data_IF_003930400083
#
_entry.id   IF_003930400083
#
_cell.length_a   1.000
_cell.length_b   1.000
_cell.length_c   1.000
_cell.angle_alpha   90.00
_cell.angle_beta   90.00
_cell.angle_gamma   90.00
#
_symmetry.space_group_name_H-M   'P 1'
#
loop_
_entity.id
_entity.type
_entity.pdbx_description
1 polymer ?
#
# COMPACT_ATOMS: atom_id res chain seq x y z
N UNK A 1 -72.27 -26.08 41.43
CA UNK A 1 -72.28 -27.30 42.31
C UNK A 1 -71.04 -28.16 42.43
N UNK A 2 -70.67 -28.21 43.84
CA UNK A 2 -69.42 -28.88 43.85
C UNK A 2 -68.34 -28.83 43.95
N UNK A 3 -67.50 -28.19 45.24
CA UNK A 3 -66.67 -27.75 46.20
C UNK A 3 -66.53 -29.23 46.97
N UNK A 4 -65.40 -29.46 48.01
CA UNK A 4 -64.18 -29.57 48.45
C UNK A 4 -63.40 -30.58 48.85
N UNK A 5 -62.37 -31.14 48.58
CA UNK A 5 -61.86 -31.73 49.62
C UNK A 5 -60.44 -31.69 50.03
N UNK A 6 -59.85 -31.16 51.03
CA UNK A 6 -58.45 -31.23 51.84
C UNK A 6 -58.18 -32.10 52.27
N UNK A 7 -57.06 -32.12 51.68
CA UNK A 7 -55.87 -33.48 52.45
C UNK A 7 -54.82 -32.46 53.14
N UNK A 8 -54.40 -31.97 54.40
CA UNK A 8 -53.72 -32.18 55.30
C UNK A 8 -52.79 -33.51 55.53
N UNK A 9 -51.73 -33.83 55.33
CA UNK A 9 -50.55 -34.25 55.80
C UNK A 9 -49.39 -33.82 55.49
N UNK A 10 -47.91 -33.22 55.64
CA UNK A 10 -47.31 -33.63 57.06
C UNK A 10 -46.00 -33.01 57.03
N UNK A 11 -46.12 -32.12 57.36
CA UNK A 11 -44.82 -31.02 57.30
C UNK A 11 -44.01 -32.25 58.67
N UNK A 12 -42.94 -32.63 58.62
CA UNK A 12 -41.77 -33.08 59.08
C UNK A 12 -40.41 -34.06 58.43
N UNK A 13 -40.41 -34.03 57.00
CA UNK A 13 -39.10 -34.30 56.63
C UNK A 13 -38.16 -33.54 55.35
N UNK A 14 -38.07 -32.30 56.26
CA UNK A 14 -37.53 -31.53 54.78
C UNK A 14 -36.34 -30.37 55.97
N UNK A 15 -35.32 -31.31 57.11
CA UNK A 15 -34.62 -30.50 57.68
C UNK A 15 -33.39 -31.47 57.94
N UNK A 16 -33.10 -32.13 57.31
CA UNK A 16 -31.93 -32.69 57.15
C UNK A 16 -31.02 -32.48 55.58
N UNK A 17 -31.26 -32.22 54.34
CA UNK A 17 -31.28 -32.04 53.34
C UNK A 17 -30.28 -30.79 53.06
N UNK A 18 -30.90 -29.84 53.71
CA UNK A 18 -29.73 -27.99 53.72
C UNK A 18 -28.75 -28.00 54.76
N UNK A 19 -28.33 -28.89 54.94
CA UNK A 19 -26.71 -28.91 56.21
C UNK A 19 -25.65 -29.71 55.18
N UNK A 20 -26.03 -30.08 53.60
CA UNK A 20 -24.38 -31.08 53.45
C UNK A 20 -24.28 -30.21 51.61
N UNK A 21 -24.52 -28.89 51.74
CA UNK A 21 -24.44 -27.89 50.34
C UNK A 21 -23.74 -26.55 50.64
N UNK A 22 -22.61 -26.73 52.11
CA UNK A 22 -22.34 -25.49 52.10
C UNK A 22 -20.78 -25.97 52.74
N UNK A 23 -19.69 -26.85 52.09
CA UNK A 23 -18.99 -26.68 52.43
C UNK A 23 -17.89 -27.11 50.57
N UNK A 24 -18.01 -25.86 49.69
CA UNK A 24 -16.70 -26.28 48.46
C UNK A 24 -16.21 -25.36 49.09
N UNK A 25 -14.76 -25.35 50.11
CA UNK A 25 -13.66 -24.60 50.43
C UNK A 25 -13.32 -24.05 48.66
N UNK A 26 -13.83 -22.48 48.44
CA UNK A 26 -12.69 -21.95 47.36
C UNK A 26 -11.15 -22.16 47.67
N UNK A 27 -10.66 -22.91 47.02
CA UNK A 27 -9.01 -23.19 47.50
C UNK A 27 -8.86 -21.75 46.55
N UNK A 28 -7.31 -21.00 47.19
CA UNK A 28 -7.28 -20.31 46.25
C UNK A 28 -6.73 -20.89 44.78
N UNK A 29 -6.89 -20.45 44.08
CA UNK A 29 -6.39 -20.37 42.46
C UNK A 29 -4.77 -20.49 42.61
N UNK A 30 -3.56 -21.37 42.34
CA UNK A 30 -2.78 -21.54 42.65
C UNK A 30 -1.83 -20.90 41.75
N UNK A 31 -0.85 -19.89 42.31
CA UNK A 31 -0.02 -18.89 41.37
C UNK A 31 0.47 -19.33 39.96
N UNK A 32 0.54 -20.51 39.39
CA UNK A 32 0.74 -21.33 38.40
C UNK A 32 -0.78 -21.60 37.63
N UNK A 33 -1.87 -21.61 38.45
CA UNK A 33 -3.39 -21.31 37.20
C UNK A 33 -3.51 -19.88 37.16
N UNK A 34 -3.13 -18.93 37.89
CA UNK A 34 -3.18 -17.85 37.33
C UNK A 34 -2.25 -17.23 36.30
N UNK A 35 -1.15 -18.13 36.63
CA UNK A 35 -0.32 -17.60 35.21
C UNK A 35 -0.43 -18.16 34.19
N UNK A 36 -1.15 -19.03 34.41
CA UNK A 36 -1.71 -19.95 32.55
C UNK A 36 -3.00 -19.08 32.66
N UNK A 37 -3.60 -18.14 32.97
CA UNK A 37 -4.38 -17.38 32.77
C UNK A 37 -4.29 -16.10 31.93
N UNK A 38 -2.79 -15.74 32.31
CA UNK A 38 -2.15 -14.04 31.82
C UNK A 38 -1.44 -14.68 30.75
N UNK A 39 -1.11 -15.55 29.74
CA UNK A 39 -0.39 -15.85 28.55
C UNK A 39 -0.97 -14.74 27.48
N UNK A 40 -0.55 -13.27 27.34
CA UNK A 40 -0.73 -12.50 26.52
C UNK A 40 -0.98 -13.05 25.14
N UNK A 41 -2.53 -12.68 24.56
CA UNK A 41 -2.73 -13.54 23.53
C UNK A 41 -1.74 -13.75 21.99
N UNK A 42 -1.54 -14.84 22.00
CA UNK A 42 -0.21 -15.13 20.75
C UNK A 42 -0.53 -14.33 20.09
N UNK A 43 0.50 -13.61 19.81
CA UNK A 43 0.87 -12.78 18.45
C UNK A 43 0.01 -13.49 16.57
N UNK A 44 -0.73 -13.17 16.24
CA UNK A 44 -1.30 -13.34 14.83
C UNK A 44 0.19 -13.55 13.41
N UNK A 45 -0.25 -14.70 13.21
CA UNK A 45 0.52 -14.96 11.96
C UNK A 45 -0.20 -13.77 10.61
N UNK A 46 0.98 -13.20 10.11
CA UNK A 46 1.09 -12.34 9.12
C UNK A 46 1.63 -12.29 8.03
N UNK A 47 0.72 -12.52 7.24
CA UNK A 47 1.37 -12.64 5.51
C UNK A 47 2.01 -11.17 5.04
N UNK A 48 2.72 -11.08 3.92
CA UNK A 48 3.62 -10.58 3.05
C UNK A 48 3.49 -11.38 2.11
N UNK A 49 3.03 -10.50 0.80
CA UNK A 49 2.54 -10.88 -0.50
C UNK A 49 3.52 -10.02 -1.41
N UNK A 50 4.53 -10.79 -2.13
CA UNK A 50 5.63 -9.67 -2.72
C UNK A 50 5.33 -10.50 -4.54
N UNK A 51 4.49 -10.03 -5.43
CA UNK A 51 4.20 -10.27 -6.40
C UNK A 51 6.23 -9.85 -7.13
N UNK A 52 6.71 -11.13 -8.03
CA UNK A 52 7.89 -10.76 -8.34
C UNK A 52 8.04 -11.19 -10.11
N UNK A 53 8.57 -10.19 -10.71
CA UNK A 53 8.63 -9.93 -12.13
C UNK A 53 9.90 -9.17 -12.35
N UNK A 54 10.71 -9.71 -12.79
CA UNK A 54 12.22 -9.28 -13.25
C UNK A 54 12.87 -7.91 -12.61
N UNK A 55 12.84 -8.63 -11.36
CA UNK A 55 13.27 -7.84 -10.13
C UNK A 55 14.84 -8.23 -9.30
N UNK A 56 15.93 -8.80 -9.81
CA UNK A 56 16.34 -9.81 -9.56
C UNK A 56 17.68 -8.49 -8.96
N UNK A 57 17.36 -7.41 -9.55
CA UNK A 57 18.28 -6.33 -9.05
C UNK A 57 17.97 -5.73 -7.57
N UNK A 58 16.83 -5.73 -6.93
CA UNK A 58 16.42 -5.22 -6.07
C UNK A 58 15.87 -6.28 -4.76
N UNK A 59 15.84 -7.51 -5.08
CA UNK A 59 14.92 -8.18 -4.36
C UNK A 59 15.42 -8.87 -3.23
N UNK A 60 17.00 -8.93 -3.70
CA UNK A 60 17.81 -9.41 -2.14
C UNK A 60 17.05 -8.42 -1.03
N UNK A 61 17.53 -7.33 -1.47
CA UNK A 61 16.94 -6.28 -0.17
C UNK A 61 15.93 -6.04 0.49
N UNK A 62 14.77 -6.45 -0.66
CA UNK A 62 13.14 -6.54 -0.61
C UNK A 62 13.12 -7.84 0.84
N UNK A 63 13.42 -8.83 -0.10
CA UNK A 63 13.10 -9.78 0.94
C UNK A 63 13.57 -9.68 2.35
N UNK A 64 15.11 -9.39 2.40
CA UNK A 64 15.86 -8.65 3.85
C UNK A 64 14.86 -7.75 4.87
N UNK A 65 14.73 -6.88 3.78
CA UNK A 65 13.82 -6.39 4.88
C UNK A 65 12.22 -6.44 5.32
N UNK A 66 11.96 -7.73 5.19
CA UNK A 66 10.73 -8.54 5.58
C UNK A 66 11.58 -9.13 6.78
N UNK A 67 12.64 -9.81 6.31
CA UNK A 67 13.23 -10.52 7.58
C UNK A 67 13.69 -10.17 8.86
N UNK A 68 13.87 -8.62 8.47
CA UNK A 68 14.31 -7.70 9.84
C UNK A 68 13.28 -7.09 10.30
N UNK A 69 11.94 -7.76 10.16
CA UNK A 69 10.76 -6.55 10.68
C UNK A 69 10.60 -7.38 12.18
N UNK A 70 10.98 -6.29 13.35
CA UNK A 70 10.57 -6.44 14.86
C UNK A 70 9.46 -7.12 14.90
N UNK A 71 8.30 -8.00 14.13
CA UNK A 71 7.21 -8.95 14.26
C UNK A 71 7.88 -10.50 14.48
N UNK A 72 7.36 -11.14 15.05
CA UNK A 72 8.19 -12.66 15.23
C UNK A 72 7.39 -13.63 14.42
N UNK A 73 5.66 -13.30 14.44
CA UNK A 73 5.30 -14.32 12.85
C UNK A 73 4.95 -14.26 11.93
N UNK A 74 6.09 -14.51 10.80
CA UNK A 74 5.69 -13.76 9.63
C UNK A 74 5.68 -14.57 8.24
N UNK A 75 4.55 -14.87 7.64
CA UNK A 75 4.99 -15.49 6.32
C UNK A 75 5.07 -14.99 5.10
N UNK A 76 6.00 -14.84 4.31
CA UNK A 76 6.56 -13.65 3.38
C UNK A 76 6.59 -15.23 1.63
N UNK A 77 5.27 -14.50 1.21
CA UNK A 77 5.20 -15.06 -0.12
C UNK A 77 5.36 -14.50 -1.38
N UNK A 78 6.25 -14.91 -2.04
CA UNK A 78 7.03 -15.10 -3.14
C UNK A 78 6.13 -15.14 -4.30
N UNK A 79 5.86 -14.95 -5.15
CA UNK A 79 5.35 -15.19 -6.54
C UNK A 79 6.49 -14.38 -8.09
N UNK A 80 6.76 -15.22 -8.53
CA UNK A 80 7.16 -15.17 -9.52
C UNK A 80 6.32 -15.07 -10.85
N UNK A 81 6.40 -13.77 -11.34
CA UNK A 81 5.47 -14.20 -12.33
C UNK A 81 6.05 -14.56 -13.68
N UNK A 82 6.45 -15.35 -13.69
CA UNK A 82 7.38 -15.69 -15.13
C UNK A 82 8.64 -14.59 -15.47
N UNK A 83 9.45 -14.07 -14.49
CA UNK A 83 10.82 -13.86 -14.66
C UNK A 83 11.79 -13.98 -15.80
N UNK A 84 12.53 -13.27 -16.69
CA UNK A 84 13.49 -13.77 -17.65
C UNK A 84 14.91 -13.83 -16.76
N UNK A 85 14.52 -12.88 -15.74
CA UNK A 85 16.12 -12.51 -14.91
C UNK A 85 16.09 -13.86 -14.08
N UNK A 86 17.49 -13.05 -12.76
CA UNK A 86 17.61 -13.97 -11.74
C UNK A 86 16.67 -13.88 -10.67
N UNK A 87 15.57 -13.18 -10.86
CA UNK A 87 14.51 -13.60 -10.28
C UNK A 87 13.98 -14.88 -9.43
N UNK A 88 13.66 -15.78 -10.26
CA UNK A 88 13.64 -17.32 -9.97
C UNK A 88 14.73 -17.84 -8.95
N UNK A 89 16.12 -17.97 -9.44
CA UNK A 89 16.86 -18.17 -8.32
C UNK A 89 16.81 -17.60 -7.01
N UNK A 90 16.57 -16.37 -6.64
CA UNK A 90 16.69 -15.44 -5.66
C UNK A 90 15.73 -16.07 -4.35
N UNK A 91 14.37 -15.92 -5.34
CA UNK A 91 13.20 -16.80 -4.66
C UNK A 91 13.60 -18.24 -4.05
N UNK A 92 13.86 -18.93 -4.38
CA UNK A 92 14.52 -20.28 -4.07
C UNK A 92 15.53 -20.71 -3.56
N UNK A 93 16.57 -19.21 -3.21
CA UNK A 93 17.73 -19.30 -2.10
C UNK A 93 16.83 -19.14 -1.20
N UNK A 94 16.02 -17.95 -1.06
CA UNK A 94 15.30 -17.54 0.56
C UNK A 94 14.13 -18.76 1.02
N UNK A 95 13.58 -19.01 0.13
CA UNK A 95 12.71 -20.50 0.22
C UNK A 95 13.44 -21.35 1.30
N UNK A 96 14.67 -21.90 0.26
CA UNK A 96 15.36 -23.12 1.18
C UNK A 96 15.93 -22.44 2.11
N UNK A 97 16.62 -21.22 2.42
CA UNK A 97 16.98 -20.57 3.89
C UNK A 97 15.69 -20.56 4.77
N UNK A 98 14.84 -20.17 4.66
CA UNK A 98 13.49 -20.24 5.39
C UNK A 98 13.49 -21.60 6.16
N UNK A 99 13.55 -22.80 5.72
CA UNK A 99 13.55 -24.22 6.50
C UNK A 99 14.64 -24.33 7.66
N UNK A 100 15.19 -23.48 7.94
CA UNK A 100 15.96 -23.20 9.69
C UNK A 100 15.57 -22.17 10.22
N UNK A 101 14.52 -21.24 9.54
CA UNK A 101 14.04 -20.33 10.76
C UNK A 101 12.93 -20.81 11.37
N UNK A 102 12.45 -20.69 12.78
CA UNK A 102 11.63 -20.88 13.92
C UNK A 102 10.17 -20.23 13.64
N UNK A 103 10.50 -18.74 13.36
CA UNK A 103 9.44 -17.74 12.96
C UNK A 103 9.42 -16.80 12.33
N UNK A 104 9.70 -17.34 11.22
CA UNK A 104 9.75 -16.92 9.79
C UNK A 104 9.19 -18.09 8.78
N UNK A 105 8.53 -18.11 7.56
CA UNK A 105 8.03 -19.02 6.58
C UNK A 105 8.34 -18.55 5.37
N UNK A 106 8.59 -18.92 4.18
CA UNK A 106 9.10 -18.53 3.17
C UNK A 106 8.20 -19.32 2.21
N UNK A 107 7.04 -18.81 1.47
CA UNK A 107 6.37 -19.59 0.44
C UNK A 107 7.15 -19.10 -0.97
N UNK A 108 7.32 -20.02 -1.52
CA UNK A 108 7.26 -19.54 -3.24
C UNK A 108 7.15 -20.10 -3.84
N UNK A 109 6.26 -19.71 -5.06
CA UNK A 109 5.21 -20.05 -6.44
C UNK A 109 6.11 -19.70 -7.55
N UNK A 110 6.21 -20.77 -8.54
CA UNK A 110 6.57 -20.08 -10.01
C UNK A 110 5.86 -20.23 -10.89
N UNK A 111 4.86 -18.85 -11.66
CA UNK A 111 3.89 -19.51 -12.31
C UNK A 111 4.01 -19.25 -14.12
N UNK A 112 3.46 -19.37 -14.49
CA UNK A 112 3.49 -18.00 -16.25
C UNK A 112 3.50 -17.05 -15.92
N UNK A 113 3.55 -15.66 -16.70
CA UNK A 113 3.72 -14.42 -17.18
C UNK A 113 1.85 -14.34 -17.30
N UNK A 114 1.27 -13.59 -16.18
CA UNK A 114 -0.09 -12.94 -16.36
C UNK A 114 -0.46 -11.79 -16.05
N UNK A 115 0.68 -11.13 -15.27
CA UNK A 115 0.78 -9.73 -14.66
C UNK A 115 0.19 -9.52 -13.23
N UNK A 116 0.83 -8.83 -12.62
CA UNK A 116 0.40 -8.27 -11.33
C UNK A 116 -1.07 -8.33 -10.68
N UNK A 117 -1.81 -8.30 -11.34
CA UNK A 117 -3.00 -8.06 -10.83
C UNK A 117 -3.53 -9.69 -10.43
N UNK A 118 -3.06 -10.96 -11.41
CA UNK A 118 -3.45 -11.89 -11.53
C UNK A 118 -2.50 -12.24 -10.41
N UNK A 119 -1.20 -12.17 -10.25
CA UNK A 119 -0.03 -12.48 -9.13
C UNK A 119 -0.79 -12.05 -7.68
N UNK A 120 -1.04 -10.68 -7.71
CA UNK A 120 -1.65 -10.51 -6.29
C UNK A 120 -2.75 -10.80 -5.71
N UNK A 121 -3.82 -11.38 -7.19
CA UNK A 121 -4.99 -12.66 -6.18
C UNK A 121 -4.53 -13.99 -6.35
N UNK A 122 -3.36 -14.59 -7.24
CA UNK A 122 -2.88 -16.01 -6.44
C UNK A 122 -2.34 -15.54 -4.94
N UNK A 123 -1.56 -14.75 -4.71
CA UNK A 123 -1.06 -14.61 -3.53
C UNK A 123 -2.63 -14.24 -2.09
N UNK A 124 -3.67 -13.74 -2.36
CA UNK A 124 -4.94 -13.70 -2.04
C UNK A 124 -5.49 -14.68 -1.72
N UNK A 125 -5.09 -16.00 -2.66
CA UNK A 125 -5.78 -17.02 -2.35
C UNK A 125 -4.86 -17.80 -1.56
N UNK A 126 -3.51 -18.12 -1.22
CA UNK A 126 -2.72 -18.74 -0.62
C UNK A 126 -2.03 -18.71 0.48
N UNK A 127 -2.23 -17.06 1.31
CA UNK A 127 -2.20 -16.70 2.60
C UNK A 127 -2.82 -17.12 3.48
N UNK A 128 -1.62 -17.24 4.60
CA UNK A 128 -2.65 -18.03 5.85
C UNK A 128 -2.66 -17.12 6.86
N UNK A 129 -2.11 -16.04 7.06
CA UNK A 129 -2.10 -14.83 8.07
C UNK A 129 -3.51 -14.52 8.53
N UNK A 130 -3.68 -13.78 9.67
CA UNK A 130 -4.92 -13.02 10.38
C UNK A 130 -4.90 -11.58 9.55
N UNK A 131 -3.91 -11.12 9.41
CA UNK A 131 -3.51 -9.78 8.41
C UNK A 131 -3.00 -10.45 7.41
N UNK A 132 -2.68 -9.69 6.28
CA UNK A 132 -1.97 -9.51 5.24
C UNK A 132 -1.73 -8.07 4.32
N UNK A 133 -0.90 -7.96 3.42
CA UNK A 133 0.44 -6.66 3.04
C UNK A 133 0.31 -7.44 2.01
N UNK A 134 0.71 -5.99 0.87
CA UNK A 134 1.11 -6.02 -0.36
C UNK A 134 2.73 -5.57 -0.32
N UNK A 135 3.75 -5.93 -0.85
CA UNK A 135 4.70 -5.05 -1.09
C UNK A 135 5.19 -5.63 -2.68
N UNK A 136 5.81 -4.79 -2.86
CA UNK A 136 6.74 -4.61 -4.78
C UNK A 136 8.00 -4.98 -4.41
N UNK A 137 8.35 -5.75 -4.95
CA UNK A 137 9.82 -6.45 -5.12
C UNK A 137 11.03 -5.78 -5.40
N UNK A 138 10.84 -4.40 -5.58
CA UNK A 138 11.57 -2.97 -6.08
C UNK A 138 11.58 -2.44 -4.69
N UNK A 139 10.39 -1.99 -3.74
CA UNK A 139 10.66 -1.73 -2.80
C UNK A 139 11.20 -2.10 -1.12
N UNK A 140 10.87 -2.09 0.06
CA UNK A 140 11.45 -2.13 1.33
C UNK A 140 10.49 -1.56 2.47
N UNK A 141 10.19 -2.15 3.84
CA UNK A 141 9.67 -1.97 4.60
C UNK A 141 10.98 -1.24 5.66
N UNK A 142 10.23 -0.47 6.88
CA UNK A 142 10.54 -0.11 7.93
C UNK A 142 10.39 -1.25 8.94
N UNK A 143 11.72 -1.56 9.96
CA UNK A 143 11.46 -2.39 10.49
C UNK A 143 10.67 -2.80 11.37
N UNK A 144 10.04 -1.58 11.77
CA UNK A 144 8.67 -1.43 12.39
C UNK A 144 7.06 -1.19 12.04
N UNK A 145 7.26 -2.00 10.41
CA UNK A 145 6.23 -1.65 9.47
C UNK A 145 5.35 -2.64 10.09
N UNK A 146 5.32 -3.91 10.13
CA UNK A 146 4.45 -4.59 10.95
C UNK A 146 3.57 -4.50 12.46
N UNK A 147 4.87 -4.48 13.07
CA UNK A 147 4.55 -4.41 14.21
C UNK A 147 3.54 -3.01 14.80
N UNK A 148 4.08 -1.56 14.01
CA UNK A 148 3.73 -0.47 14.35
C UNK A 148 1.80 -0.67 13.59
N UNK A 149 1.53 -1.29 12.12
CA UNK A 149 0.54 -0.95 11.89
C UNK A 149 -0.45 -1.80 12.41
N UNK A 150 0.27 -2.91 13.28
CA UNK A 150 -0.69 -4.41 13.89
C UNK A 150 -1.09 -3.75 14.83
N UNK A 151 -0.54 -3.23 15.45
CA UNK A 151 -0.74 -2.48 17.12
C UNK A 151 -1.70 -1.84 17.18
N UNK A 152 -1.68 -0.44 16.15
CA UNK A 152 -2.97 0.43 15.66
C UNK A 152 -3.97 0.14 15.56
N UNK A 153 -3.88 -0.83 13.99
CA UNK A 153 -5.60 -2.04 14.19
C UNK A 153 -6.06 -2.48 15.14
N UNK A 154 -5.24 -3.35 15.87
CA UNK A 154 -5.72 -4.22 17.22
C UNK A 154 -6.00 -2.91 18.10
N UNK A 155 -5.93 -2.04 18.59
CA UNK A 155 -5.96 -0.85 19.66
C UNK A 155 -7.30 -0.38 19.27
N UNK A 156 -7.95 -0.23 17.97
CA UNK A 156 -8.73 0.80 17.35
C UNK A 156 -9.49 0.02 16.57
N UNK A 157 -9.45 -1.29 16.76
CA UNK A 157 -10.81 -2.15 15.98
C UNK A 157 -10.70 -2.09 14.51
N UNK A 158 -9.28 -1.90 13.78
CA UNK A 158 -9.28 -1.32 12.06
C UNK A 158 -9.35 -2.43 11.73
N UNK A 159 -10.23 -3.10 10.31
CA UNK A 159 -9.85 -4.30 9.29
C UNK A 159 -9.00 -3.41 8.11
N UNK A 160 -8.61 -2.09 8.06
CA UNK A 160 -7.49 -1.32 7.12
C UNK A 160 -6.63 -0.52 8.08
N UNK A 161 -5.76 -0.02 7.50
CA UNK A 161 -4.71 0.58 8.35
C UNK A 161 -3.68 0.86 7.12
N UNK A 162 -3.23 1.83 6.48
CA UNK A 162 -2.26 2.42 5.59
C UNK A 162 -1.19 3.47 6.80
N UNK A 163 -0.07 3.29 6.23
CA UNK A 163 0.90 3.97 6.68
C UNK A 163 1.01 5.12 5.75
N UNK A 164 1.92 6.83 5.92
CA UNK A 164 3.41 7.10 4.84
C UNK A 164 3.73 6.17 4.53
N UNK A 165 4.76 7.07 3.56
CA UNK A 165 6.24 6.27 2.59
C UNK A 165 7.69 7.27 2.69
N UNK A 166 8.50 7.01 2.32
CA UNK A 166 9.58 8.03 1.99
C UNK A 166 10.18 7.09 1.03
N UNK A 167 10.59 8.24 -0.20
CA UNK A 167 11.12 7.99 -1.40
C UNK A 167 12.58 8.03 -0.88
N UNK A 168 13.12 6.57 -1.84
CA UNK A 168 14.80 6.86 -1.53
C UNK A 168 15.32 6.57 -3.16
N UNK A 169 16.34 6.77 -3.35
CA UNK A 169 16.97 6.55 -4.49
C UNK A 169 18.56 5.55 -4.21
N UNK A 170 18.58 4.30 -4.79
CA UNK A 170 20.06 3.49 -5.00
C UNK A 170 19.46 2.72 -3.22
N UNK A 171 20.55 2.24 -3.09
CA UNK A 171 20.90 1.16 -2.05
C UNK A 171 20.43 2.14 -0.79
N UNK A 172 19.27 1.51 -0.29
CA UNK A 172 18.90 1.72 1.21
C UNK A 172 20.55 1.55 2.36
N UNK A 173 21.02 2.50 2.96
CA UNK A 173 21.96 2.86 4.16
C UNK A 173 21.91 1.46 4.92
N UNK A 174 22.24 -0.34 5.08
CA UNK A 174 22.32 -0.43 5.75
C UNK A 174 22.89 -0.13 7.13
N UNK A 175 22.19 -0.07 8.36
CA UNK A 175 22.46 0.67 9.07
C UNK A 175 23.83 -0.33 10.03
N UNK A 176 25.20 -0.43 9.69
CA UNK A 176 26.08 -0.22 10.45
C UNK A 176 27.14 0.63 10.24
N UNK A 177 26.91 1.04 11.44
CA UNK A 177 28.15 2.70 11.38
C UNK A 177 29.53 2.20 10.92
N UNK A 178 29.38 2.90 9.91
CA UNK A 178 31.06 2.52 9.45
C UNK A 178 32.10 3.15 10.01
N UNK A 179 32.99 2.89 10.68
CA UNK A 179 34.09 3.71 11.21
C UNK A 179 34.87 4.75 10.39
N UNK A 180 35.37 5.73 11.33
CA UNK A 180 35.40 6.91 10.56
C UNK A 180 37.33 5.90 9.94
N UNK A 181 37.49 6.07 8.67
CA UNK A 181 38.53 6.04 8.17
C UNK A 181 39.16 6.88 8.86
N UNK A 182 40.97 7.27 9.53
CA UNK A 182 41.33 8.46 9.84
C UNK A 182 41.92 8.77 8.72
N UNK A 183 41.77 10.33 8.54
CA UNK A 183 42.29 11.21 7.18
C UNK A 183 43.61 11.02 7.21
N UNK A 184 44.43 10.62 6.58
CA UNK A 184 46.17 10.54 5.86
C UNK A 184 46.17 11.74 4.83
N UNK A 185 46.04 12.93 5.64
CA UNK A 185 47.01 14.12 5.01
C UNK A 185 47.45 13.91 3.58
N UNK A 186 47.10 14.35 2.34
CA UNK A 186 47.68 14.90 1.36
C UNK A 186 47.41 16.08 1.02
N UNK A 187 48.32 16.92 0.85
CA UNK A 187 48.33 19.04 0.41
C UNK A 187 48.50 19.03 -1.44
N UNK A 188 47.45 19.35 -1.64
CA UNK A 188 47.26 19.26 -3.05
C UNK A 188 46.78 20.74 -2.99
N UNK A 189 47.12 21.96 -3.47
CA UNK A 189 46.41 23.27 -3.91
C UNK A 189 46.32 22.99 -5.68
N UNK A 190 44.91 23.43 -5.52
CA UNK A 190 44.64 24.83 -6.71
C UNK A 190 43.09 24.96 -6.97
N UNK A 191 42.90 26.51 -6.81
CA UNK A 191 42.15 27.49 -8.25
C UNK A 191 40.30 26.84 -7.60
N UNK A 192 40.07 27.77 -7.31
CA UNK A 192 38.68 27.81 -7.06
C UNK A 192 37.69 28.34 -8.25
N UNK A 193 36.50 27.62 -8.73
CA UNK A 193 35.94 28.36 -9.81
C UNK A 193 34.37 28.67 -8.81
N UNK A 194 33.74 29.80 -9.16
CA UNK A 194 32.40 30.39 -8.73
C UNK A 194 31.68 30.19 -8.68
N UNK A 195 30.70 30.33 -7.90
CA UNK A 195 29.48 29.25 -7.34
C UNK A 195 28.48 29.90 -8.31
N UNK A 196 28.10 28.64 -8.83
CA UNK A 196 26.72 28.43 -9.54
C UNK A 196 26.04 27.96 -8.64
N UNK A 197 24.70 28.82 -8.70
CA UNK A 197 23.42 28.65 -8.05
C UNK A 197 22.61 27.20 -8.25
N UNK A 198 22.50 26.21 -7.96
CA UNK A 198 21.89 24.70 -8.24
C UNK A 198 21.09 24.41 -7.17
N UNK A 199 19.75 24.75 -7.17
CA UNK A 199 18.42 24.42 -5.99
C UNK A 199 19.13 22.97 -5.60
N UNK A 200 19.36 22.55 -4.91
CA UNK A 200 19.66 21.48 -3.89
C UNK A 200 18.39 20.93 -3.54
N UNK A 201 17.92 19.84 -3.94
CA UNK A 201 17.42 18.91 -3.44
C UNK A 201 18.25 18.39 -2.40
N UNK A 202 18.16 18.70 -1.20
CA UNK A 202 18.84 18.19 -0.19
C UNK A 202 18.23 16.44 0.02
N UNK A 203 19.51 15.59 0.19
CA UNK A 203 19.30 14.12 0.67
C UNK A 203 19.51 14.30 2.00
N UNK A 204 18.43 14.69 2.68
CA UNK A 204 18.44 14.50 4.05
C UNK A 204 18.20 12.74 4.64
N UNK A 205 19.81 12.41 4.87
CA UNK A 205 19.79 11.14 5.90
C UNK A 205 18.38 10.98 6.60
N UNK A 206 17.64 9.73 6.63
CA UNK A 206 17.22 9.55 7.81
C UNK A 206 17.69 9.44 9.13
N UNK A 207 16.89 10.08 9.95
CA UNK A 207 16.66 10.25 11.45
C UNK A 207 16.02 9.28 11.72
N UNK A 208 17.12 8.54 13.12
CA UNK A 208 15.97 7.41 13.63
C UNK A 208 14.74 7.99 14.18
N UNK A 209 13.54 7.15 13.69
CA UNK A 209 12.19 7.83 14.01
C UNK A 209 12.13 7.89 15.53
N UNK A 210 12.34 8.57 16.23
CA UNK A 210 11.86 8.69 17.46
C UNK A 210 10.56 8.53 17.70
N UNK A 211 10.41 7.36 18.60
CA UNK A 211 8.55 7.57 19.42
C UNK A 211 7.88 8.83 19.45
N UNK A 212 7.26 9.47 18.55
CA UNK A 212 6.72 10.73 19.00
C UNK A 212 4.96 9.77 18.67
N UNK A 213 4.20 9.96 19.10
CA UNK A 213 3.27 9.82 19.32
C UNK A 213 2.07 9.93 17.79
N UNK A 214 2.45 8.75 17.07
CA UNK A 214 2.35 9.31 16.13
C UNK A 214 0.68 8.86 15.86
N UNK A 215 0.35 10.17 14.86
CA UNK A 215 -1.05 10.67 15.19
C UNK A 215 -1.87 9.89 14.10
N UNK A 216 -2.13 8.10 14.92
CA UNK A 216 -3.54 7.78 13.55
C UNK A 216 -5.02 8.77 13.50
N UNK A 217 -5.01 8.98 12.82
CA UNK A 217 -6.26 9.35 12.04
C UNK A 217 -7.26 8.64 11.28
N UNK A 218 -8.61 8.58 12.08
CA UNK A 218 -9.56 7.37 11.58
C UNK A 218 -10.02 8.10 10.98
N UNK A 219 -10.47 7.97 9.04
CA UNK A 219 -11.78 8.52 8.42
C UNK A 219 -13.16 7.21 8.46
N UNK A 220 -14.02 7.90 8.59
CA UNK A 220 -15.33 7.58 7.75
C UNK A 220 -15.22 6.98 6.22
N UNK A 221 -16.26 6.61 5.93
CA UNK A 221 -16.31 6.28 4.23
C UNK A 221 -16.15 7.67 3.53
N UNK A 222 -17.01 8.46 3.75
CA UNK A 222 -17.12 9.50 3.26
C UNK A 222 -16.08 10.38 2.86
N UNK A 223 -15.22 10.64 4.24
CA UNK A 223 -13.95 11.18 3.80
C UNK A 223 -12.69 10.35 3.19
N UNK A 224 -12.72 9.06 3.53
CA UNK A 224 -11.79 8.24 3.07
C UNK A 224 -11.83 8.19 1.64
N UNK A 225 -13.11 8.15 0.94
CA UNK A 225 -13.58 8.06 -0.44
C UNK A 225 -12.88 9.55 -1.00
N UNK A 226 -12.77 10.78 -0.49
CA UNK A 226 -12.03 11.60 -1.17
C UNK A 226 -10.58 11.47 -0.95
N UNK A 227 -10.19 10.88 0.14
CA UNK A 227 -8.77 10.63 0.28
C UNK A 227 -7.86 10.05 -1.11
N UNK A 228 -9.01 8.75 -1.30
CA UNK A 228 -9.00 7.62 -2.04
C UNK A 228 -8.93 8.37 -3.99
N UNK A 229 -9.52 9.81 -3.95
CA UNK A 229 -9.21 10.15 -5.31
C UNK A 229 -8.24 11.67 -5.24
N UNK A 230 -7.40 11.32 -4.19
CA UNK A 230 -6.65 12.52 -3.80
C UNK A 230 -5.02 11.45 -4.30
N UNK A 231 -4.45 11.81 -5.57
CA UNK A 231 -3.03 11.00 -5.83
C UNK A 231 -2.03 11.25 -5.23
N UNK A 232 -2.20 12.72 -4.49
CA UNK A 232 -0.85 12.75 -3.38
C UNK A 232 -1.04 12.29 -2.07
N UNK A 233 -2.35 11.86 -1.70
CA UNK A 233 -2.49 11.46 -0.29
C UNK A 233 -1.71 9.62 -0.77
N UNK A 234 -1.44 9.11 -1.54
CA UNK A 234 -1.30 7.94 -1.79
C UNK A 234 -1.73 6.69 -1.18
N UNK A 235 -2.99 6.78 -0.71
CA UNK A 235 -3.94 5.81 -0.29
C UNK A 235 -4.18 4.80 -1.36
N UNK A 236 -4.25 5.44 -2.49
CA UNK A 236 -4.94 5.22 -3.73
C UNK A 236 -4.08 3.52 -4.13
N UNK A 237 -2.97 3.53 -3.79
CA UNK A 237 -1.75 1.94 -4.04
C UNK A 237 -2.24 1.08 -2.89
N UNK A 238 -2.37 0.04 -3.66
CA UNK A 238 -2.34 -1.26 -2.60
C UNK A 238 -1.52 -1.65 -1.33
N UNK A 239 -0.09 -1.20 -1.32
CA UNK A 239 1.29 -1.37 -0.82
C UNK A 239 0.79 -0.26 0.41
N UNK A 240 1.74 -0.54 1.24
CA UNK A 240 2.10 0.36 2.69
C UNK A 240 0.73 0.05 3.68
N UNK A 241 0.03 -0.98 3.61
CA UNK A 241 -1.03 -0.84 4.15
C UNK A 241 -1.32 -2.79 4.85
N UNK A 242 -1.77 -2.46 6.29
CA UNK A 242 -2.24 -3.98 6.42
C UNK A 242 -3.46 -4.08 6.33
N UNK A 243 -4.20 -5.34 5.80
CA UNK A 243 -5.53 -5.40 5.69
C UNK A 243 -5.90 -6.70 6.53
N UNK A 244 -6.87 -6.86 7.10
CA UNK A 244 -7.58 -8.42 8.04
C UNK A 244 -7.89 -9.02 6.68
N UNK A 245 -7.57 -10.13 7.28
CA UNK A 245 -8.08 -11.83 5.92
C UNK A 245 -9.77 -11.80 5.50
N UNK A 246 -10.22 -11.06 6.39
CA UNK A 246 -11.98 -10.82 6.12
C UNK A 246 -11.99 -10.32 5.02
N UNK A 247 -10.93 -9.79 4.23
CA UNK A 247 -11.02 -8.76 3.03
C UNK A 247 -10.66 -9.45 1.73
N UNK A 248 -9.81 -11.03 2.25
CA UNK A 248 -9.02 -11.90 1.16
C UNK A 248 -10.40 -11.69 0.08
N UNK A 249 -11.18 -11.86 -0.20
CA UNK A 249 -12.38 -12.24 -1.25
C UNK A 249 -12.17 -11.30 -2.42
N UNK A 250 -11.43 -9.79 -1.86
CA UNK A 250 -11.89 -8.70 -2.91
C UNK A 250 -10.68 -8.85 -3.93
N UNK A 251 -10.54 -8.89 -5.07
CA UNK A 251 -9.79 -8.82 -6.26
C UNK A 251 -9.60 -7.84 -6.35
N UNK A 252 -8.31 -7.97 -7.35
CA UNK A 252 -7.91 -6.93 -8.34
C UNK A 252 -8.41 -7.49 -9.78
N UNK A 253 -9.03 -6.48 -10.53
CA UNK A 253 -9.29 -6.84 -11.69
C UNK A 253 -8.23 -6.95 -12.75
N UNK A 254 -7.36 -8.33 -13.59
CA UNK A 254 -6.92 -8.74 -13.92
C UNK A 254 -6.51 -8.21 -15.13
N UNK A 255 -8.25 -7.90 -15.70
CA UNK A 255 -8.06 -6.94 -17.59
C UNK A 255 -7.52 -5.56 -17.10
N UNK A 256 -7.20 -5.10 -16.03
CA UNK A 256 -5.94 -4.07 -15.37
C UNK A 256 -4.61 -3.96 -15.22
N UNK A 257 -3.76 -3.21 -15.99
CA UNK A 257 -2.47 -3.41 -15.85
C UNK A 257 -1.72 -1.88 -15.65
N UNK A 258 -2.67 -1.08 -15.41
CA UNK A 258 -2.38 0.20 -14.56
C UNK A 258 -3.41 0.72 -14.05
N UNK A 259 -3.46 1.34 -12.77
CA UNK A 259 -4.51 2.06 -11.70
C UNK A 259 -5.03 0.94 -11.18
N UNK A 260 -4.89 -0.53 -11.30
CA UNK A 260 -5.54 -1.47 -10.59
C UNK A 260 -5.81 -1.27 -8.99
N UNK A 261 -4.67 -1.08 -8.66
CA UNK A 261 -4.65 -0.41 -7.14
C UNK A 261 -5.60 0.31 -6.47
N UNK A 262 -5.97 1.49 -7.57
CA UNK A 262 -7.04 2.56 -7.12
C UNK A 262 -8.22 1.56 -7.05
N UNK A 263 -8.64 0.79 -8.23
CA UNK A 263 -9.98 0.02 -8.13
C UNK A 263 -10.18 -1.12 -7.33
N UNK A 264 -9.41 -1.54 -6.85
CA UNK A 264 -9.17 -2.28 -5.61
C UNK A 264 -9.01 -1.71 -4.64
N UNK A 265 -8.83 -0.55 -3.90
CA UNK A 265 -9.25 0.21 -2.91
C UNK A 265 -10.59 0.75 -3.00
N UNK A 266 -10.80 1.36 -4.17
CA UNK A 266 -12.58 1.28 -4.23
C UNK A 266 -13.40 0.40 -3.65
N UNK A 267 -13.29 -1.29 -3.98
CA UNK A 267 -13.75 -2.27 -3.95
C UNK A 267 -13.61 -1.95 -2.25
N UNK A 268 -12.53 -2.30 -1.54
CA UNK A 268 -12.34 -2.33 -0.16
C UNK A 268 -13.06 -1.28 0.30
N UNK A 269 -13.50 0.15 0.15
CA UNK A 269 -14.24 1.09 0.75
C UNK A 269 -15.39 0.51 0.88
N UNK A 270 -15.90 0.10 -0.51
CA UNK A 270 -17.41 -0.71 -0.29
C UNK A 270 -17.93 -1.39 0.96
N UNK A 271 -16.30 -2.15 1.19
CA UNK A 271 -17.08 -3.14 2.65
C UNK A 271 -16.74 -2.67 4.01
N UNK A 272 -15.88 -1.34 3.98
CA UNK A 272 -15.54 -1.36 5.48
C UNK A 272 -16.41 0.31 5.56
N UNK A 273 -16.38 0.75 7.20
CA UNK A 273 -17.00 2.36 7.54
C UNK A 273 -16.11 2.63 8.31
N UNK A 274 -14.48 2.43 8.54
CA UNK A 274 -13.80 2.92 8.93
C UNK A 274 -12.48 3.00 8.37
N UNK A 275 -10.94 3.41 8.31
CA UNK A 275 -10.18 3.55 7.89
C UNK A 275 -9.07 4.15 9.05
N UNK A 276 -8.18 3.24 9.15
CA UNK A 276 -6.99 4.09 10.10
C UNK A 276 -5.71 4.30 8.60
N UNK A 277 -5.26 5.87 9.44
CA UNK A 277 -3.73 5.89 8.50
C UNK A 277 -3.04 6.62 9.47
N UNK A 278 -1.81 6.29 9.60
CA UNK A 278 -0.79 7.06 10.14
C UNK A 278 -0.16 7.73 8.84
N UNK A 279 0.77 9.00 9.66
CA UNK A 279 1.70 9.68 8.95
C UNK A 279 3.36 8.97 8.73
N UNK A 280 3.39 8.03 9.67
CA UNK A 280 4.62 7.20 9.82
C UNK A 280 5.39 7.17 8.50
N UNK A 281 6.43 7.12 8.12
CA UNK A 281 7.18 6.50 6.62
C UNK A 281 8.15 5.31 7.17
N UNK A 282 6.75 4.85 7.19
CA UNK A 282 7.17 3.06 7.16
C UNK A 282 7.40 2.29 6.12
N UNK A 283 6.58 2.86 4.85
CA UNK A 283 7.04 2.05 3.75
C UNK A 283 8.16 2.57 3.02
N UNK A 284 9.44 2.35 2.27
CA UNK A 284 10.23 2.77 1.78
C UNK A 284 10.28 2.56 0.18
N UNK A 285 9.61 3.53 -0.44
CA UNK A 285 9.42 3.59 -1.84
C UNK A 285 10.67 3.73 -2.88
N UNK A 286 11.38 2.87 -3.72
CA UNK A 286 12.19 2.80 -4.50
C UNK A 286 11.96 3.78 -5.61
N UNK A 287 12.72 4.75 -6.44
CA UNK A 287 12.71 5.43 -7.15
C UNK A 287 14.29 5.21 -8.11
N UNK A 288 13.79 4.27 -9.35
CA UNK A 288 14.76 4.01 -10.20
C UNK A 288 14.24 4.58 -11.38
N UNK A 289 15.22 3.88 -12.65
CA UNK A 289 14.62 4.51 -14.18
C UNK A 289 13.44 3.46 -14.80
N UNK A 290 14.12 2.40 -14.16
CA UNK A 290 13.03 1.01 -15.09
C UNK A 290 11.61 1.13 -14.70
N UNK A 291 11.43 1.71 -13.28
CA UNK A 291 10.12 1.99 -13.08
C UNK A 291 9.12 1.74 -14.02
N UNK A 292 7.98 1.17 -14.27
CA UNK A 292 7.08 1.01 -15.29
C UNK A 292 6.51 1.69 -15.32
N UNK A 293 5.80 2.92 -14.22
CA UNK A 293 5.16 4.18 -14.88
C UNK A 293 5.77 5.32 -15.60
N UNK A 294 7.02 4.74 -16.03
CA UNK A 294 8.54 5.52 -16.49
C UNK A 294 8.91 5.71 -18.29
N UNK A 295 8.53 4.14 -18.24
CA UNK A 295 8.80 2.79 -19.47
C UNK A 295 7.89 3.79 -20.60
N UNK A 296 8.36 4.07 -21.36
CA UNK A 296 7.60 4.10 -22.97
C UNK A 296 6.77 3.17 -23.42
N UNK A 297 5.41 3.34 -23.52
CA UNK A 297 4.71 2.23 -24.22
C UNK A 297 4.00 2.68 -25.27
N UNK A 298 3.31 2.68 -26.24
CA UNK A 298 2.22 2.88 -27.25
C UNK A 298 0.82 2.85 -26.82
N UNK A 299 0.88 1.87 -26.29
CA UNK A 299 -0.74 1.53 -25.54
C UNK A 299 -0.89 2.63 -23.98
N UNK A 300 -0.47 2.79 -23.69
CA UNK A 300 0.09 3.37 -22.34
C UNK A 300 -1.28 4.63 -22.02
N UNK A 301 -1.68 5.21 -23.00
CA UNK A 301 -3.08 5.99 -23.05
C UNK A 301 -4.10 5.05 -23.02
N UNK A 302 -4.55 4.10 -24.04
CA UNK A 302 -5.49 3.21 -23.76
C UNK A 302 -5.67 2.40 -22.58
N UNK A 303 -4.74 2.10 -22.30
CA UNK A 303 -4.72 1.38 -20.30
C UNK A 303 -5.21 2.12 -19.50
N UNK A 304 -5.00 3.07 -19.59
CA UNK A 304 -5.45 4.53 -18.37
C UNK A 304 -6.44 4.74 -18.62
N UNK A 305 -6.97 4.77 -20.00
CA UNK A 305 -8.60 4.88 -20.27
C UNK A 305 -9.44 4.03 -20.09
N UNK A 306 -8.90 2.55 -20.00
CA UNK A 306 -9.81 1.36 -19.99
C UNK A 306 -9.97 1.33 -18.25
N UNK A 307 -8.77 1.46 -17.65
CA UNK A 307 -8.93 1.35 -15.94
C UNK A 307 -9.48 2.70 -15.64
N UNK A 308 -9.29 4.06 -15.88
CA UNK A 308 -10.35 4.90 -15.45
C UNK A 308 -11.65 4.79 -15.80
N UNK A 309 -12.25 4.41 -16.79
CA UNK A 309 -13.52 4.52 -17.36
C UNK A 309 -14.08 3.17 -16.00
N UNK A 310 -13.26 1.99 -15.95
CA UNK A 310 -13.62 0.61 -14.97
C UNK A 310 -14.47 1.23 -13.58
N UNK A 311 -13.62 2.56 -13.04
CA UNK A 311 -13.03 3.25 -11.69
C UNK A 311 -14.73 3.94 -12.33
N UNK A 312 -14.39 4.61 -13.14
CA UNK A 312 -15.45 5.37 -12.84
C UNK A 312 -17.32 5.04 -12.60
N UNK A 313 -17.25 3.52 -13.73
CA UNK A 313 -18.42 3.05 -14.02
C UNK A 313 -18.89 2.51 -12.67
N UNK A 314 -17.60 1.68 -12.05
CA UNK A 314 -17.73 0.83 -10.59
C UNK A 314 -18.35 1.91 -9.46
N UNK A 315 -17.78 3.21 -9.42
CA UNK A 315 -18.14 3.87 -8.48
C UNK A 315 -19.35 4.64 -8.45
N UNK A 316 -19.69 4.70 -9.97
CA UNK A 316 -21.66 5.62 -10.11
C UNK A 316 -22.44 4.09 -9.60
N UNK A 317 -22.40 2.79 -10.46
CA UNK A 317 -22.95 1.54 -9.93
C UNK A 317 -22.74 1.22 -8.54
N UNK A 318 -21.74 1.37 -7.50
CA UNK A 318 -21.81 0.67 -6.09
C UNK A 318 -21.73 1.37 -4.92
N UNK A 319 -21.37 3.29 -5.43
CA UNK A 319 -20.98 4.21 -4.33
C UNK A 319 -21.76 5.36 -5.26
N UNK A 320 -22.81 5.35 -5.97
CA UNK A 320 -23.41 6.03 -6.42
C UNK A 320 -23.55 7.77 -5.72
N UNK A 321 -24.24 7.61 -4.61
CA UNK A 321 -24.44 8.51 -3.24
C UNK A 321 -22.56 9.76 -3.27
N UNK A 322 -21.60 8.79 -2.88
CA UNK A 322 -20.55 9.43 -2.82
C UNK A 322 -19.77 10.39 -4.25
N UNK A 323 -20.10 9.10 -5.45
CA UNK A 323 -19.53 9.57 -6.58
C UNK A 323 -20.18 10.97 -6.72
N UNK A 324 -21.78 11.31 -6.60
CA UNK A 324 -22.61 12.64 -6.94
C UNK A 324 -22.17 13.70 -5.90
N UNK A 325 -21.32 13.27 -4.77
CA UNK A 325 -20.68 14.29 -3.53
C UNK A 325 -19.75 14.60 -4.37
N UNK A 326 -18.65 13.91 -4.70
CA UNK A 326 -17.45 13.97 -4.48
C UNK A 326 -16.79 14.16 -6.79
N UNK A 327 -18.28 13.92 -7.18
CA UNK A 327 -17.88 13.73 -8.83
C UNK A 327 -16.75 14.77 -9.69
N UNK A 328 -16.47 16.32 -8.82
CA UNK A 328 -15.38 16.94 -8.43
C UNK A 328 -13.96 16.42 -8.69
N UNK A 329 -13.66 15.85 -7.47
CA UNK A 329 -12.74 15.15 -6.90
C UNK A 329 -12.16 14.18 -8.08
N UNK A 330 -13.12 12.97 -8.62
CA UNK A 330 -13.13 12.40 -9.56
C UNK A 330 -12.77 12.36 -10.70
N UNK A 331 -13.27 13.74 -11.32
CA UNK A 331 -12.45 14.61 -12.59
C UNK A 331 -11.26 14.91 -12.48
N UNK A 332 -11.09 15.86 -10.96
CA UNK A 332 -9.65 16.25 -10.65
C UNK A 332 -8.94 14.21 -10.95
N UNK A 333 -9.03 13.62 -10.06
CA UNK A 333 -8.40 12.16 -10.19
C UNK A 333 -8.23 12.03 -11.70
N UNK A 334 -8.80 11.79 -12.44
CA UNK A 334 -8.97 11.49 -13.77
C UNK A 334 -7.78 12.49 -14.99
N UNK A 335 -7.90 14.19 -14.36
CA UNK A 335 -7.25 14.95 -14.89
C UNK A 335 -5.22 14.66 -14.51
N UNK A 336 -5.25 14.27 -13.75
CA UNK A 336 -4.05 14.23 -12.95
C UNK A 336 -3.68 12.79 -13.86
N UNK A 337 -4.53 11.71 -13.98
CA UNK A 337 -3.52 10.74 -14.98
C UNK A 337 -3.42 11.41 -15.90
N UNK A 338 -4.71 12.10 -17.14
CA UNK A 338 -4.00 12.81 -17.82
C UNK A 338 -3.30 13.52 -18.06
N UNK A 339 -2.79 14.29 -17.41
CA UNK A 339 -1.09 14.71 -17.07
C UNK A 339 -0.17 13.80 -17.41
N UNK A 340 0.04 12.78 -16.58
CA UNK A 340 0.90 11.63 -16.94
C UNK A 340 0.84 11.29 -17.52
N UNK A 341 -0.35 10.77 -18.96
CA UNK A 341 -0.18 10.46 -20.33
C UNK A 341 0.51 11.46 -20.77
N UNK A 342 -0.03 12.48 -21.16
CA UNK A 342 0.42 13.63 -21.74
C UNK A 342 2.22 13.78 -21.37
N UNK A 343 2.57 13.81 -20.03
CA UNK A 343 4.24 14.33 -20.05
C UNK A 343 4.71 12.63 -20.38
N UNK A 344 4.41 11.38 -19.84
CA UNK A 344 5.35 10.23 -19.48
C UNK A 344 5.27 9.55 -21.16
N UNK A 345 3.74 9.60 -21.56
CA UNK A 345 3.93 9.06 -22.59
C UNK A 345 3.43 10.31 -24.04
N UNK A 346 2.62 11.06 -24.43
CA UNK A 346 2.63 11.99 -25.64
C UNK A 346 3.53 13.20 -26.09
N UNK A 347 4.41 13.07 -24.85
CA UNK A 347 5.42 13.74 -25.26
C UNK A 347 7.08 13.39 -24.75
N UNK A 348 6.82 11.70 -24.44
CA UNK A 348 7.90 11.26 -24.95
C UNK A 348 9.10 11.52 -25.64
N UNK A 349 10.40 11.17 -24.95
CA UNK A 349 11.25 11.35 -26.29
C UNK A 349 11.13 10.65 -27.42
N UNK A 350 10.93 9.05 -26.98
CA UNK A 350 11.07 8.07 -28.15
C UNK A 350 9.49 7.73 -28.91
N UNK A 351 8.86 9.05 -28.42
CA UNK A 351 7.24 9.21 -29.06
C UNK A 351 7.25 9.74 -30.54
N UNK A 352 7.41 9.33 -31.63
CA UNK A 352 7.72 9.80 -32.72
C UNK A 352 6.62 10.62 -33.65
N UNK A 353 4.87 10.20 -32.75
CA UNK A 353 4.12 10.69 -33.23
C UNK A 353 3.22 11.93 -31.89
N UNK A 354 3.90 12.39 -31.33
CA UNK A 354 3.53 13.28 -30.67
C UNK A 354 2.52 13.80 -30.29
N UNK A 355 2.39 14.58 -31.78
CA UNK A 355 1.28 15.09 -32.15
C UNK A 355 -0.09 14.19 -32.21
N UNK A 356 0.24 13.82 -32.90
CA UNK A 356 -1.16 12.36 -33.10
C UNK A 356 -1.74 12.05 -31.57
N UNK A 357 -0.88 11.45 -30.65
CA UNK A 357 -0.63 10.90 -29.42
C UNK A 357 -1.99 11.99 -28.74
N UNK A 358 -1.08 13.33 -28.58
CA UNK A 358 -1.98 14.42 -28.39
C UNK A 358 -3.54 14.50 -28.61
N UNK A 359 -3.95 15.01 -29.80
CA UNK A 359 -4.86 14.73 -30.63
C UNK A 359 -5.93 13.98 -30.53
N UNK A 360 -5.27 12.51 -30.59
CA UNK A 360 -5.80 11.21 -29.90
C UNK A 360 -7.19 11.36 -28.63
N UNK A 361 -6.02 12.33 -27.81
CA UNK A 361 -6.65 12.39 -26.62
C UNK A 361 -8.20 13.40 -25.99
N UNK A 362 -7.80 14.01 -27.11
CA UNK A 362 -9.38 15.16 -27.37
C UNK A 362 -11.00 14.08 -27.61
N UNK A 363 -10.80 13.18 -28.32
CA UNK A 363 -11.55 12.30 -29.04
C UNK A 363 -12.11 11.32 -27.73
N UNK A 364 -11.44 11.46 -26.94
CA UNK A 364 -11.57 10.74 -25.20
C UNK A 364 -12.51 11.31 -24.56
N UNK A 365 -14.47 10.96 -24.62
CA UNK A 365 -14.79 11.78 -23.56
C UNK A 365 -14.46 11.77 -22.44
N UNK A 366 -14.04 11.06 -21.67
CA UNK A 366 -13.43 11.12 -20.52
C UNK A 366 -12.65 11.99 -20.01
N UNK A 367 -11.79 11.96 -20.78
CA UNK A 367 -10.69 13.47 -20.68
C UNK A 367 -11.09 14.63 -21.16
N UNK A 368 -11.89 14.96 -21.70
CA UNK A 368 -12.88 15.98 -22.29
C UNK A 368 -13.49 16.62 -21.14
N UNK A 369 -14.45 15.68 -20.44
CA UNK A 369 -15.07 15.91 -19.54
C UNK A 369 -14.41 16.60 -17.99
N UNK A 370 -12.68 15.58 -18.20
CA UNK A 370 -12.05 15.37 -16.60
C UNK A 370 -11.67 17.14 -16.78
N UNK A 371 -11.44 17.59 -18.05
CA UNK A 371 -10.43 18.50 -18.22
C UNK A 371 -11.61 20.35 -17.51
N UNK A 372 -12.77 20.00 -18.20
CA UNK A 372 -13.95 21.14 -17.92
C UNK A 372 -14.24 20.65 -16.12
N UNK A 373 -14.52 19.81 -16.14
CA UNK A 373 -15.02 19.58 -14.43
C UNK A 373 -14.16 19.76 -13.26
N UNK A 374 -12.98 19.04 -13.63
CA UNK A 374 -12.11 19.17 -12.80
C UNK A 374 -11.40 20.87 -12.11
N UNK A 375 -11.84 20.95 -10.95
CA UNK A 375 -11.62 22.88 -10.21
C UNK A 375 -9.67 22.37 -10.53
N UNK A 376 -9.38 23.42 -11.10
CA UNK A 376 -7.87 24.01 -11.14
C UNK A 376 -7.13 24.16 -9.91
N UNK A 377 -7.58 24.43 -9.27
CA UNK A 377 -7.30 25.00 -7.71
C UNK A 377 -6.57 23.90 -7.04
N UNK A 378 -7.36 22.30 -7.42
CA UNK A 378 -6.73 21.04 -6.74
C UNK A 378 -5.84 20.72 -6.69
N UNK A 379 -4.67 21.25 -8.30
CA UNK A 379 -3.34 21.17 -8.63
C UNK A 379 -2.49 22.25 -8.31
N UNK A 380 -1.55 21.59 -8.10
CA UNK A 380 -0.39 22.52 -8.35
C UNK A 380 0.21 23.43 -9.24
N UNK A 381 0.40 24.51 -9.31
CA UNK A 381 0.48 25.41 -10.32
C UNK A 381 1.35 24.92 -11.72
N UNK A 382 2.36 23.95 -11.91
CA UNK A 382 3.33 23.42 -12.88
C UNK A 382 2.18 22.50 -13.57
N UNK A 383 1.07 21.42 -12.73
CA UNK A 383 0.22 20.52 -13.25
C UNK A 383 -0.88 21.53 -14.10
N UNK A 384 -1.59 22.33 -13.03
CA UNK A 384 -2.48 22.90 -13.99
C UNK A 384 -2.48 23.66 -14.68
N UNK A 385 -1.09 24.34 -15.35
CA UNK A 385 -0.42 25.01 -16.45
C UNK A 385 -0.89 23.65 -17.25
N UNK A 386 -0.20 22.80 -17.64
CA UNK A 386 0.06 21.79 -18.59
C UNK A 386 -1.40 21.34 -19.15
N UNK A 387 -2.33 21.38 -17.90
CA UNK A 387 -4.53 20.46 -18.14
C UNK A 387 -4.72 22.05 -18.58
N UNK A 388 -4.03 23.44 -18.10
CA UNK A 388 -4.64 24.23 -19.48
C UNK A 388 -4.06 24.60 -20.43
N UNK A 389 -2.66 24.17 -20.83
CA UNK A 389 -2.48 24.08 -22.01
C UNK A 389 -3.10 22.99 -23.34
N UNK A 390 -3.31 22.02 -22.69
CA UNK A 390 -4.49 20.82 -23.18
C UNK A 390 -5.57 21.67 -23.13
N UNK A 391 -6.54 21.88 -22.08
CA UNK A 391 -8.04 22.67 -22.34
C UNK A 391 -7.97 23.66 -23.67
N UNK A 392 -6.61 24.08 -23.32
CA UNK A 392 -7.30 25.78 -24.88
C UNK A 392 -6.23 25.16 -26.30
N UNK A 393 -6.15 23.35 -26.37
CA UNK A 393 -5.50 23.18 -27.29
C UNK A 393 -3.98 23.76 -28.09
N UNK A 394 -3.10 23.90 -26.58
CA UNK A 394 -1.80 24.43 -27.36
C UNK A 394 -0.65 23.91 -27.58
N UNK A 395 -1.10 23.11 -28.28
CA UNK A 395 -0.13 21.86 -28.37
C UNK A 395 1.03 21.64 -28.54
N UNK A 396 1.67 23.27 -29.33
CA UNK A 396 3.02 23.30 -29.23
C UNK A 396 3.53 23.68 -27.81
N UNK A 397 2.93 24.50 -27.10
CA UNK A 397 3.28 24.27 -25.56
C UNK A 397 3.60 23.73 -25.09
N UNK A 398 2.91 22.26 -25.13
CA UNK A 398 2.68 20.81 -24.53
C UNK A 398 3.97 20.12 -24.90
N UNK A 399 4.64 20.21 -25.42
CA UNK A 399 5.19 19.91 -26.49
C UNK A 399 6.54 20.21 -26.11
N UNK A 400 6.59 21.64 -26.02
CA UNK A 400 7.75 22.26 -25.15
C UNK A 400 7.95 22.02 -23.99
N UNK A 401 6.81 21.82 -23.02
CA UNK A 401 6.88 21.70 -21.39
C UNK A 401 7.35 20.49 -21.28
N UNK A 402 7.26 19.36 -22.40
CA UNK A 402 7.35 17.78 -22.33
C UNK A 402 9.02 18.14 -22.70
N UNK A 403 9.73 18.84 -24.00
CA UNK A 403 10.76 18.53 -23.77
C UNK A 403 11.94 19.41 -22.56
N UNK A 404 11.43 20.46 -21.93
CA UNK A 404 12.07 21.06 -21.13
C UNK A 404 12.24 19.74 -19.97
N UNK A 405 10.82 19.37 -19.57
CA UNK A 405 11.28 17.96 -18.55
C UNK A 405 11.86 17.09 -19.01
N UNK A 406 12.12 16.71 -19.70
CA UNK A 406 12.97 15.39 -20.56
C UNK A 406 14.62 15.80 -20.30
N UNK A 407 14.61 17.17 -20.45
CA UNK A 407 16.29 17.40 -20.05
C UNK A 407 16.55 17.59 -18.55
N UNK A 408 15.24 17.89 -17.59
CA UNK A 408 15.36 17.77 -16.94
C UNK A 408 16.00 16.12 -15.90
N UNK A 409 14.86 15.60 -16.14
CA UNK A 409 14.90 13.70 -15.99
C UNK A 409 16.52 13.17 -16.05
N UNK A 410 16.85 14.00 -17.34
CA UNK A 410 18.43 13.61 -18.14
C UNK A 410 19.94 14.07 -17.18
N UNK A 411 19.27 14.90 -16.25
CA UNK A 411 20.52 15.20 -15.48
C UNK A 411 20.50 14.74 -13.99
#
# INVERSE_FOLDING_TARGET
MKTPQKNTTSLTENQSEIQSGIQQENQPETQSEIQLKIQPPALPLISIIIPVYNAAKFLDQTIASCLKQDYPYLEIILINDGSTDDSKIICEKYQKASAAMSSVSILFFNRPHQGVSATRNFGLDHFSGEYFCFLDADDLLAENFISTLYALAKENNLDYITSGYQRFVGNFPTSEPQKPESAKSSKEETQKPKPVKSSREETRKPKPVKSSKESLQIYDKSDFYKQLLDLNSGYNFCHMKLFKKSLRHIRFDESLSVAEDALYNFKILNELNSFGATSAPLYLYRVHQNSTVRTFSEDYAEKYRKSLQKIGNYLQENQSNLYQKYQKYFYAFVATHLFFILVNFCCHKDNKNQLKSIKSLYKIPLFSHAIYLAPLRLFPPQKALVLLCFKFKLILFLRLIGRLRAKQNSK
#
